data_IF_539659977417
#
_entry.id   IF_539659977417
#
_cell.length_a   1.000
_cell.length_b   1.000
_cell.length_c   1.000
_cell.angle_alpha   90.00
_cell.angle_beta   90.00
_cell.angle_gamma   90.00
#
_symmetry.space_group_name_H-M   'P 1'
#
loop_
_entity.id
_entity.type
_entity.pdbx_description
1 polymer ?
#
# COMPACT_ATOMS: atom_id res chain seq x y z
N UNK A 1 -14.20 0.21 -1.17
CA UNK A 1 -12.36 0.73 -1.25
C UNK A 1 -12.03 1.50 -1.04
N UNK A 2 -13.20 2.88 -1.47
CA UNK A 2 -12.72 4.12 -1.72
C UNK A 2 -12.56 4.56 -0.26
N UNK A 3 -12.67 4.37 0.65
CA UNK A 3 -12.45 4.61 2.06
C UNK A 3 -10.75 4.34 2.13
N UNK A 4 -10.20 3.86 1.34
CA UNK A 4 -8.87 4.09 1.37
C UNK A 4 -8.58 5.03 0.74
N UNK A 5 -9.17 5.86 -0.26
CA UNK A 5 -8.52 6.84 -0.84
C UNK A 5 -9.58 7.77 -0.62
N UNK A 6 -9.88 8.32 0.62
CA UNK A 6 -11.01 8.73 0.25
C UNK A 6 -10.79 10.44 0.69
N UNK A 7 -11.63 11.33 0.20
CA UNK A 7 -10.51 12.53 0.22
C UNK A 7 -11.65 13.05 1.40
N UNK A 8 -10.24 13.86 1.68
CA UNK A 8 -11.12 14.31 3.35
C UNK A 8 -11.85 15.55 3.09
N UNK A 9 -11.86 16.10 2.16
CA UNK A 9 -12.84 17.27 1.62
C UNK A 9 -14.22 16.80 1.21
N UNK A 10 -14.65 14.90 1.87
CA UNK A 10 -16.10 15.23 1.51
C UNK A 10 -16.45 14.47 2.70
N UNK A 11 -17.66 14.40 3.03
CA UNK A 11 -18.60 14.22 4.51
C UNK A 11 -18.09 12.92 4.55
N UNK A 12 -18.16 12.71 5.82
CA UNK A 12 -17.52 11.35 6.53
C UNK A 12 -19.02 10.52 6.18
N UNK A 13 -19.23 9.19 5.84
CA UNK A 13 -20.06 8.20 6.16
C UNK A 13 -20.69 8.25 7.69
N UNK A 14 -21.83 8.73 8.06
CA UNK A 14 -22.63 8.58 9.12
C UNK A 14 -21.63 6.84 9.89
N UNK A 15 -22.33 6.16 9.56
CA UNK A 15 -22.23 4.72 10.06
C UNK A 15 -20.72 4.23 10.19
N UNK A 16 -19.84 5.51 9.67
CA UNK A 16 -18.44 4.77 9.67
C UNK A 16 -18.13 6.05 10.46
N UNK A 17 -18.46 6.96 10.99
CA UNK A 17 -17.57 8.45 12.03
C UNK A 17 -16.88 7.81 12.79
N UNK A 18 -17.69 6.57 14.05
CA UNK A 18 -16.52 5.98 15.08
C UNK A 18 -15.45 5.25 14.40
N UNK A 19 -15.48 5.06 13.51
CA UNK A 19 -13.91 4.15 12.72
C UNK A 19 -13.28 5.01 11.97
N UNK A 20 -13.50 6.77 11.64
CA UNK A 20 -12.56 6.91 10.88
C UNK A 20 -11.38 6.88 11.36
N UNK A 21 -10.62 7.28 12.81
CA UNK A 21 -9.52 7.50 12.74
C UNK A 21 -8.50 6.30 12.26
N UNK A 22 -9.57 4.76 12.07
CA UNK A 22 -9.06 3.74 12.28
C UNK A 22 -8.89 3.46 11.12
N UNK A 23 -9.92 3.77 9.89
CA UNK A 23 -9.46 3.94 8.57
C UNK A 23 -8.50 4.63 7.90
N UNK A 24 -8.73 6.28 8.79
CA UNK A 24 -7.58 6.78 8.20
C UNK A 24 -5.96 6.39 8.81
N UNK A 25 -5.82 5.78 9.88
CA UNK A 25 -4.77 4.88 10.10
C UNK A 25 -4.39 3.81 9.18
N UNK A 26 -5.32 2.93 8.80
CA UNK A 26 -5.07 2.21 7.52
C UNK A 26 -4.76 2.60 5.90
N UNK A 27 -5.70 4.08 5.40
CA UNK A 27 -5.12 4.50 4.67
C UNK A 27 -3.44 5.20 4.41
N UNK A 28 -3.29 5.37 5.58
CA UNK A 28 -1.92 5.74 5.59
C UNK A 28 -0.80 5.04 5.74
N UNK A 29 -1.05 3.18 6.31
CA UNK A 29 -0.27 2.20 6.05
C UNK A 29 -0.34 1.64 4.40
N UNK A 30 -1.71 2.18 3.51
CA UNK A 30 -1.46 1.57 2.40
C UNK A 30 -0.65 2.69 1.82
N UNK A 31 -0.35 3.33 2.11
CA UNK A 31 0.54 4.33 1.43
C UNK A 31 1.83 3.69 1.39
N UNK A 32 2.48 4.16 2.65
CA UNK A 32 3.31 3.36 3.42
C UNK A 32 4.01 2.31 2.83
N UNK A 33 3.10 1.12 2.79
CA UNK A 33 3.77 -0.21 1.79
C UNK A 33 3.88 0.30 0.37
N UNK A 34 2.88 1.22 -0.07
CA UNK A 34 2.50 1.17 -1.90
C UNK A 34 3.89 1.74 -1.72
N UNK A 35 4.65 2.47 -1.07
CA UNK A 35 5.76 3.58 -1.37
C UNK A 35 6.97 2.27 -1.26
N UNK A 36 6.85 2.16 -0.34
CA UNK A 36 7.88 1.20 0.54
C UNK A 36 8.06 -0.08 -0.71
N UNK A 37 6.93 -0.76 -1.13
CA UNK A 37 7.11 -2.01 -2.75
C UNK A 37 7.28 -1.16 -3.78
N UNK A 38 7.07 -0.28 -4.18
CA UNK A 38 7.45 0.53 -5.09
C UNK A 38 8.98 0.33 -5.53
N UNK A 39 9.39 1.14 -3.86
CA UNK A 39 10.93 1.27 -4.13
C UNK A 39 11.66 0.03 -4.15
N UNK A 40 11.43 -0.88 -3.48
CA UNK A 40 12.15 -2.37 -3.56
C UNK A 40 11.91 -2.66 -5.06
N UNK A 41 10.69 -2.59 -5.83
CA UNK A 41 10.93 -3.12 -6.60
C UNK A 41 11.35 -2.22 -7.95
N UNK A 42 11.59 -1.10 -7.84
CA UNK A 42 12.87 -0.14 -8.76
C UNK A 42 14.29 -0.25 -8.04
N UNK A 43 14.20 -0.60 -6.83
CA UNK A 43 16.18 -1.01 -6.83
C UNK A 43 16.12 -2.38 -7.32
N UNK A 44 15.61 -3.60 -6.89
CA UNK A 44 15.72 -4.83 -7.70
C UNK A 44 15.64 -4.99 -9.26
N UNK A 45 15.29 -4.05 -10.03
CA UNK A 45 14.92 -3.83 -11.32
C UNK A 45 15.91 -3.31 -11.68
N UNK A 46 16.63 -2.04 -11.07
CA UNK A 46 17.52 -1.65 -11.51
C UNK A 46 19.17 -2.17 -10.84
N UNK A 47 18.94 -3.17 -9.82
CA UNK A 47 20.37 -4.15 -9.71
C UNK A 47 20.10 -5.41 -9.56
N UNK A 48 19.68 -5.87 -10.85
CA UNK A 48 19.87 -7.30 -11.03
C UNK A 48 20.26 -8.45 -10.38
N UNK A 49 21.42 -8.10 -9.36
CA UNK A 49 22.26 -8.80 -9.10
C UNK A 49 22.13 -9.39 -7.59
N UNK A 50 20.96 -8.43 -6.91
CA UNK A 50 19.63 -7.98 -5.62
C UNK A 50 18.42 -8.94 -6.15
N UNK A 51 18.36 -9.18 -7.13
CA UNK A 51 17.05 -9.31 -7.34
C UNK A 51 16.63 -10.96 -6.78
N UNK A 52 17.27 -11.77 -6.49
CA UNK A 52 17.64 -12.93 -5.78
C UNK A 52 17.73 -13.17 -4.36
N UNK A 53 18.19 -11.93 -3.82
CA UNK A 53 18.30 -11.79 -2.90
C UNK A 53 17.55 -11.45 -1.57
N UNK A 54 16.98 -12.54 -0.92
CA UNK A 54 15.94 -12.45 -0.22
C UNK A 54 16.23 -11.64 1.24
N UNK A 55 17.55 -11.85 1.63
CA UNK A 55 17.88 -11.25 2.79
C UNK A 55 18.35 -9.17 2.70
N UNK A 56 18.54 -9.34 1.59
CA UNK A 56 18.95 -7.70 0.89
C UNK A 56 16.79 -6.95 1.15
N UNK A 57 16.10 -8.01 0.19
CA UNK A 57 14.93 -7.84 0.02
C UNK A 57 13.82 -7.15 1.47
N UNK A 58 14.47 -7.62 2.35
CA UNK A 58 14.11 -7.94 4.02
C UNK A 58 14.59 -6.48 4.64
N UNK A 59 15.72 -6.53 4.51
CA UNK A 59 16.44 -5.26 5.03
C UNK A 59 15.76 -4.00 3.82
N UNK A 60 15.71 -4.02 2.93
CA UNK A 60 15.57 -2.86 1.96
C UNK A 60 13.91 -2.82 2.41
N UNK A 61 13.25 -3.46 2.63
CA UNK A 61 11.57 -3.13 3.27
C UNK A 61 11.88 -2.83 4.84
N UNK A 62 12.85 -3.32 5.68
CA UNK A 62 12.42 -2.43 6.82
C UNK A 62 12.87 -1.32 7.25
N UNK A 63 14.10 -1.35 6.36
CA UNK A 63 14.07 0.71 6.47
C UNK A 63 13.52 1.06 5.86
N UNK A 64 12.82 1.07 4.07
CA UNK A 64 11.95 1.88 3.94
C UNK A 64 10.61 2.15 4.96
N UNK A 65 10.19 1.05 5.46
CA UNK A 65 8.83 0.95 6.27
C UNK A 65 9.37 1.72 7.64
N UNK A 66 10.19 1.67 8.04
CA UNK A 66 10.71 2.58 9.14
C UNK A 66 10.76 4.11 8.62
N UNK A 67 11.82 4.59 7.40
CA UNK A 67 12.04 5.86 7.09
C UNK A 67 10.63 6.46 6.72
N UNK A 68 9.42 5.89 6.55
CA UNK A 68 8.33 6.16 6.18
C UNK A 68 7.28 5.66 7.23
N UNK A 69 7.47 5.40 8.55
CA UNK A 69 6.90 5.30 9.96
C UNK A 69 5.69 6.47 10.22
N UNK A 70 6.08 7.95 9.97
CA UNK A 70 5.31 9.10 10.35
C UNK A 70 4.92 9.72 9.09
N UNK A 71 4.84 9.08 7.51
CA UNK A 71 4.09 9.48 6.73
C UNK A 71 2.46 9.63 6.71
N UNK A 72 1.92 10.36 6.74
CA UNK A 72 0.45 10.72 6.49
C UNK A 72 -0.26 10.58 5.38
N UNK A 73 0.49 11.41 4.69
CA UNK A 73 0.34 12.23 3.07
C UNK A 73 1.80 12.07 1.95
N UNK A 74 1.06 12.00 1.02
CA UNK A 74 1.99 12.17 -0.34
C UNK A 74 3.14 13.54 0.13
N UNK A 75 2.70 14.32 0.28
CA UNK A 75 3.88 15.40 0.95
C UNK A 75 4.78 15.34 2.23
N UNK A 76 4.10 14.19 2.90
CA UNK A 76 5.20 13.79 3.91
C UNK A 76 6.34 12.74 3.12
N UNK A 77 5.83 12.27 2.39
CA UNK A 77 6.80 11.03 1.66
C UNK A 77 7.45 11.83 0.49
N UNK A 78 7.22 12.80 0.29
CA UNK A 78 8.07 14.22 -0.70
C UNK A 78 9.24 14.40 0.00
N UNK A 79 8.61 14.88 1.06
CA UNK A 79 9.35 15.28 2.43
C UNK A 79 10.80 14.56 3.03
N UNK A 80 10.66 13.13 2.34
CA UNK A 80 11.87 12.17 3.49
C UNK A 80 12.23 11.16 1.82
N UNK A 81 11.92 11.66 0.89
CA UNK A 81 12.06 10.60 -0.30
C UNK A 81 13.93 10.80 -0.68
N UNK A 82 14.31 11.74 -0.43
CA UNK A 82 16.19 12.08 -0.31
C UNK A 82 16.29 11.03 0.68
N UNK A 83 15.88 10.88 2.43
CA UNK A 83 16.60 9.91 2.61
C UNK A 83 15.99 8.65 2.24
N UNK A 84 14.93 7.87 2.17
CA UNK A 84 14.51 6.84 1.04
C UNK A 84 15.44 6.72 0.33
N UNK A 85 16.07 7.44 -0.53
CA UNK A 85 16.94 7.20 -2.01
C UNK A 85 18.21 7.06 -1.30
N UNK A 86 18.45 7.73 -0.70
CA UNK A 86 20.22 7.70 0.45
C UNK A 86 20.58 6.12 0.80
N UNK A 87 19.09 5.78 1.44
CA UNK A 87 19.32 4.61 2.17
C UNK A 87 19.57 2.99 1.82
N UNK A 88 18.37 3.80 0.39
CA UNK A 88 18.04 2.23 -0.95
C UNK A 88 19.73 1.75 -1.54
N UNK A 89 20.03 3.23 -1.74
CA UNK A 89 21.60 3.04 -2.34
C UNK A 89 22.50 2.25 -1.61
N UNK A 90 23.00 3.02 -0.02
CA UNK A 90 23.53 2.51 1.02
C UNK A 90 23.51 1.18 0.95
N UNK A 91 22.00 0.57 1.48
CA UNK A 91 21.45 -0.94 1.63
C UNK A 91 22.25 -1.82 0.35
N UNK A 92 22.26 -1.27 -1.23
CA UNK A 92 22.66 -1.84 -2.40
C UNK A 92 24.29 -2.28 -1.99
N UNK A 93 25.04 -1.28 -1.57
CA UNK A 93 26.35 -1.18 -1.25
C UNK A 93 26.63 -2.24 -0.28
N UNK A 94 25.61 -2.26 0.56
CA UNK A 94 26.53 -2.88 1.96
C UNK A 94 25.53 -4.78 1.18
N UNK A 95 25.22 -4.62 0.73
CA UNK A 95 24.36 -6.07 0.03
C UNK A 95 25.55 -6.60 -0.81
N UNK A 96 26.08 -5.84 -2.02
CA UNK A 96 27.30 -6.29 -3.21
C UNK A 96 28.37 -6.31 -2.72
N UNK A 97 28.80 -7.10 -3.57
CA UNK A 97 30.75 -7.17 -2.94
C UNK A 97 31.63 -6.38 -3.78
N UNK A 98 30.82 -5.27 -4.08
CA UNK A 98 31.42 -3.97 -4.74
C UNK A 98 30.61 -3.13 -4.82
N UNK A 99 30.75 -1.84 -4.05
CA UNK A 99 29.96 -0.56 -4.24
C UNK A 99 29.65 -0.44 -5.80
N UNK A 100 27.89 0.15 -5.68
CA UNK A 100 27.33 0.44 -7.03
C UNK A 100 28.37 0.96 -8.03
N UNK A 101 28.43 1.12 -9.29
CA UNK A 101 28.84 1.98 -9.91
C UNK A 101 28.42 3.21 -10.03
N UNK A 102 29.15 4.45 -10.12
CA UNK A 102 27.94 5.86 -10.69
C UNK A 102 26.95 5.89 -11.31
N UNK A 103 27.01 4.89 -12.72
CA UNK A 103 25.97 5.13 -13.68
C UNK A 103 24.47 4.34 -12.38
N UNK A 104 24.93 3.13 -12.00
CA UNK A 104 23.91 2.24 -11.52
C UNK A 104 23.10 3.10 -10.32
N UNK A 105 23.98 3.86 -9.40
CA UNK A 105 23.56 4.42 -8.23
C UNK A 105 23.25 5.89 -8.44
N UNK A 106 23.35 6.64 -10.28
CA UNK A 106 22.28 7.51 -10.78
C UNK A 106 20.99 7.16 -10.85
N UNK A 107 21.11 5.95 -11.43
CA UNK A 107 20.10 5.33 -11.69
C UNK A 107 18.67 4.85 -10.94
N UNK A 108 19.35 4.22 -9.91
CA UNK A 108 18.51 4.26 -8.46
C UNK A 108 17.83 5.38 -8.04
N UNK A 109 18.66 6.33 -7.66
CA UNK A 109 18.59 7.66 -7.17
C UNK A 109 17.38 8.10 -7.82
N UNK A 110 17.67 8.49 -9.39
CA UNK A 110 16.85 9.26 -10.27
C UNK A 110 15.29 8.60 -10.03
N UNK A 111 15.33 6.70 -9.82
CA UNK A 111 14.21 5.86 -9.87
C UNK A 111 13.10 6.15 -8.60
N UNK A 112 14.25 6.09 -7.38
CA UNK A 112 13.46 6.32 -6.22
C UNK A 112 13.23 7.90 -6.41
N UNK A 113 13.42 8.75 -6.43
CA UNK A 113 12.98 10.24 -6.18
C UNK A 113 12.15 10.33 -7.04
N UNK A 114 11.26 9.67 -8.34
CA UNK A 114 9.87 9.87 -9.19
C UNK A 114 9.53 9.06 -8.34
N UNK A 115 9.42 8.40 -7.28
CA UNK A 115 8.15 7.61 -7.09
C UNK A 115 7.03 8.03 -6.67
N UNK A 116 6.80 9.36 -6.32
CA UNK A 116 6.00 10.90 -5.46
C UNK A 116 5.15 11.38 -7.11
N UNK A 117 6.33 10.83 -8.39
CA UNK A 117 5.63 11.81 -9.65
C UNK A 117 4.58 11.37 -9.86
N UNK A 118 3.31 12.32 -10.64
CA UNK A 118 1.72 12.13 -11.20
C UNK A 118 1.98 10.82 -12.01
N UNK A 119 0.98 10.09 -12.23
CA UNK A 119 0.73 8.97 -13.02
C UNK A 119 2.15 7.75 -12.88
N UNK A 120 2.46 7.65 -11.86
CA UNK A 120 3.91 6.93 -11.70
C UNK A 120 3.66 5.13 -11.95
N UNK A 121 3.53 4.55 -13.27
CA UNK A 121 2.91 3.62 -13.23
C UNK A 121 3.39 2.47 -12.49
N UNK A 122 4.59 2.29 -11.81
CA UNK A 122 4.54 1.10 -10.86
C UNK A 122 3.87 1.71 -9.76
N UNK A 123 4.06 2.68 -9.03
CA UNK A 123 3.72 2.77 -8.14
C UNK A 123 1.96 3.00 -7.84
N UNK A 124 1.20 3.04 -9.26
CA UNK A 124 -0.32 2.67 -9.71
C UNK A 124 -0.83 1.25 -9.43
N UNK A 125 0.43 0.60 -10.50
CA UNK A 125 0.31 -0.91 -10.42
C UNK A 125 0.36 -1.35 -8.97
N UNK A 126 1.35 -1.07 -7.88
CA UNK A 126 1.40 -1.20 -6.47
C UNK A 126 0.03 -1.46 -6.07
N UNK A 127 -0.45 -0.09 -5.77
CA UNK A 127 -1.70 0.21 -4.99
C UNK A 127 -3.00 -0.71 -5.50
N UNK A 128 -2.94 -0.48 -6.52
CA UNK A 128 -4.15 -1.25 -7.42
C UNK A 128 -3.61 -2.83 -6.93
N UNK A 129 -2.66 -3.51 -6.82
CA UNK A 129 -2.43 -4.69 -6.60
C UNK A 129 -2.79 -5.07 -4.93
N UNK A 130 -2.50 -4.13 -4.25
CA UNK A 130 -3.20 -4.16 -2.68
C UNK A 130 -4.58 -3.95 -2.73
N UNK A 131 -4.85 -2.92 -3.37
CA UNK A 131 -6.52 -2.58 -3.20
C UNK A 131 -7.19 -3.75 -3.68
N UNK A 132 -6.95 -4.47 -4.44
CA UNK A 132 -7.64 -5.89 -5.05
C UNK A 132 -7.33 -6.92 -3.87
N UNK A 133 -5.90 -6.95 -3.84
CA UNK A 133 -6.15 -8.21 -2.55
C UNK A 133 -7.09 -7.45 -1.06
N UNK A 134 -6.90 -6.18 -0.92
CA UNK A 134 -8.26 -5.84 0.02
C UNK A 134 -9.27 -6.26 -0.23
N UNK A 135 -9.98 -6.13 -1.70
CA UNK A 135 -10.96 -6.10 -1.76
C UNK A 135 -11.43 -7.98 -1.28
N UNK A 136 -10.50 -8.61 -2.71
CA UNK A 136 -10.74 -10.14 -1.96
C UNK A 136 -10.94 -10.82 -0.51
N UNK A 137 -10.04 -9.65 0.08
CA UNK A 137 -10.18 -10.04 1.37
C UNK A 137 -11.48 -10.29 2.21
N UNK A 138 -11.96 -9.21 1.41
CA UNK A 138 -13.48 -8.59 2.59
C UNK A 138 -14.59 -9.18 2.10
N UNK A 139 -14.32 -9.64 0.41
CA UNK A 139 -15.13 -10.14 -0.24
C UNK A 139 -15.48 -11.95 -0.20
N UNK A 140 -14.47 -12.38 0.14
CA UNK A 140 -14.10 -14.11 -0.57
C UNK A 140 -15.27 -14.86 0.91
N UNK A 141 -15.52 -15.72 0.76
CA UNK A 141 -16.06 -16.23 1.84
C UNK A 141 -15.16 -17.33 1.92
N UNK A 142 -13.39 -17.47 1.51
CA UNK A 142 -12.81 -18.41 2.34
C UNK A 142 -11.23 -17.51 2.23
N UNK A 143 -11.72 -16.63 2.99
CA UNK A 143 -9.62 -15.62 2.98
C UNK A 143 -9.04 -15.91 3.32
N UNK A 144 -8.88 -17.40 4.20
CA UNK A 144 -7.66 -17.98 4.78
C UNK A 144 -6.85 -18.46 3.56
N UNK A 145 -7.29 -18.63 2.08
CA UNK A 145 -6.82 -19.43 0.43
C UNK A 145 -5.94 -17.97 -0.31
N UNK A 146 -6.35 -16.73 0.20
CA UNK A 146 -6.07 -15.75 -0.46
C UNK A 146 -4.58 -15.68 -0.46
N UNK A 147 -3.95 -15.39 -1.43
CA UNK A 147 -2.13 -15.41 -1.27
C UNK A 147 -2.12 -13.93 -2.12
N UNK A 148 -0.86 -13.33 -1.28
CA UNK A 148 -0.66 -12.29 -1.33
C UNK A 148 -0.12 -12.02 -3.33
N UNK A 149 -0.38 -11.12 -3.47
CA UNK A 149 -0.09 -10.95 -4.94
C UNK A 149 1.11 -11.06 -5.26
N UNK A 150 1.93 -11.63 -6.69
CA UNK A 150 3.21 -12.13 -6.89
C UNK A 150 3.53 -10.36 -6.96
N UNK A 151 5.26 -10.46 -6.72
CA UNK A 151 5.94 -9.71 -6.32
C UNK A 151 5.49 -8.79 -5.22
N UNK A 152 4.44 -9.18 -4.19
CA UNK A 152 4.69 -8.38 -3.12
C UNK A 152 4.57 -9.78 -2.04
N UNK A 153 5.44 -10.77 -2.33
CA UNK A 153 5.82 -11.65 -0.89
C UNK A 153 6.72 -11.01 -0.09
N UNK A 154 7.72 -10.66 -0.25
CA UNK A 154 8.38 -9.40 0.64
C UNK A 154 7.54 -8.68 1.96
N UNK A 155 6.22 -8.35 1.20
CA UNK A 155 5.53 -7.96 2.13
C UNK A 155 4.20 -8.75 2.70
N UNK A 156 4.11 -9.84 2.80
CA UNK A 156 3.20 -10.66 3.35
C UNK A 156 2.89 -10.49 4.51
N UNK A 157 3.38 -10.06 5.53
CA UNK A 157 3.00 -9.72 7.16
C UNK A 157 2.34 -8.49 6.84
N UNK A 158 2.77 -7.63 6.70
CA UNK A 158 2.63 -6.20 6.34
C UNK A 158 0.88 -6.37 5.97
N UNK A 159 0.91 -6.88 4.98
CA UNK A 159 -0.51 -6.70 3.85
C UNK A 159 -1.73 -7.85 4.29
N UNK A 160 -1.17 -8.93 5.31
CA UNK A 160 -1.86 -10.03 5.84
C UNK A 160 -2.80 -9.13 7.37
N UNK A 161 -1.74 -8.20 7.46
CA UNK A 161 -2.24 -7.54 9.12
C UNK A 161 -3.14 -6.60 8.65
N UNK A 162 -2.67 -5.81 7.69
CA UNK A 162 -3.77 -4.83 6.92
C UNK A 162 -4.97 -5.36 6.53
N UNK A 163 -5.07 -6.37 6.11
CA UNK A 163 -6.26 -6.93 5.52
C UNK A 163 -6.86 -7.54 6.57
N UNK A 164 -6.63 -7.80 7.46
CA UNK A 164 -7.12 -8.29 8.88
C UNK A 164 -7.64 -7.78 9.49
N UNK A 165 -7.15 -6.08 9.91
CA UNK A 165 -7.71 -5.03 10.64
C UNK A 165 -8.81 -4.34 9.65
N UNK A 166 -8.48 -4.46 8.31
CA UNK A 166 -10.00 -3.71 7.37
C UNK A 166 -11.33 -4.29 7.49
N UNK A 167 -10.30 -6.17 7.39
CA UNK A 167 -11.77 -6.87 7.41
C UNK A 167 -12.78 -6.80 8.53
N UNK A 168 -12.26 -6.57 10.24
CA UNK A 168 -12.97 -6.39 10.67
C UNK A 168 -13.61 -5.45 11.06
N UNK A 169 -13.42 -3.90 10.42
CA UNK A 169 -13.62 -3.02 10.54
C UNK A 169 -15.02 -2.96 9.57
N UNK A 170 -15.33 -3.76 8.11
CA UNK A 170 -15.73 -4.24 7.33
C UNK A 170 -17.24 -4.81 8.26
N UNK A 171 -16.20 -5.88 8.34
CA UNK A 171 -17.97 -6.96 9.05
C UNK A 171 -17.80 -6.24 9.68
N UNK A 172 -17.52 -6.26 11.18
CA UNK A 172 -18.61 -4.73 12.03
C UNK A 172 -19.60 -4.05 11.71
N UNK A 173 -19.17 -2.80 10.60
CA UNK A 173 -19.35 -2.28 10.19
C UNK A 173 -20.89 -2.30 9.74
N UNK A 174 -20.86 -3.56 8.56
CA UNK A 174 -21.83 -4.81 8.08
C UNK A 174 -22.91 -5.29 9.22
N UNK A 175 -22.47 -5.89 10.15
CA UNK A 175 -23.37 -6.37 11.50
C UNK A 175 -24.07 -5.33 11.90
N UNK A 176 -23.69 -4.29 12.31
CA UNK A 176 -24.48 -2.96 12.85
C UNK A 176 -25.66 -2.30 11.93
N UNK A 177 -24.87 -2.10 10.70
CA UNK A 177 -25.45 -1.01 9.91
C UNK A 177 -26.45 -1.78 8.66
N UNK A 178 -26.09 -3.63 8.47
CA UNK A 178 -26.86 -4.02 7.60
C UNK A 178 -27.84 -4.15 7.14
N UNK A 179 -29.17 -3.42 7.48
CA UNK A 179 -30.23 -3.60 7.59
C UNK A 179 -30.75 -2.22 7.19
N UNK A 180 -29.84 -1.16 7.67
CA UNK A 180 -29.80 0.21 7.37
C UNK A 180 -29.49 0.31 5.61
N UNK A 181 -28.41 -0.13 5.18
CA UNK A 181 -28.12 -0.64 4.30
C UNK A 181 -28.42 -1.50 2.97
N UNK A 182 -28.90 -2.05 3.50
CA UNK A 182 -30.39 -3.05 2.74
C UNK A 182 -32.03 -1.79 2.68
N UNK A 183 -31.85 -0.81 3.51
CA UNK A 183 -33.09 -0.47 3.20
C UNK A 183 -32.81 0.61 2.04
N UNK A 184 -32.13 1.34 2.29
CA UNK A 184 -31.21 1.92 1.17
C UNK A 184 -30.87 1.60 -0.25
N UNK A 185 -30.67 0.28 0.04
CA UNK A 185 -30.58 -0.26 -1.91
C UNK A 185 -31.89 -0.58 -1.81
N UNK A 186 -33.05 -0.86 -1.51
CA UNK A 186 -34.69 -1.27 -1.69
C UNK A 186 -35.09 -0.39 -1.99
N UNK A 187 -34.80 1.07 -1.93
CA UNK A 187 -35.82 2.40 -2.80
C UNK A 187 -34.57 2.57 -3.82
N UNK A 188 -33.59 1.76 -4.20
CA UNK A 188 -33.06 2.31 -5.40
C UNK A 188 -33.36 1.17 -7.06
N UNK A 189 -34.19 -0.02 -5.98
CA UNK A 189 -34.82 -1.19 -6.71
C UNK A 189 -36.25 -0.93 -7.13
N UNK A 190 -37.02 0.00 -7.17
CA UNK A 190 -38.58 0.11 -7.44
C UNK A 190 -38.19 -0.04 -8.93
N UNK A 191 -39.65 -1.11 -9.31
CA UNK A 191 -39.45 -1.32 -10.95
C UNK A 191 -39.37 0.11 -11.59
N UNK A 192 -38.92 0.32 -12.46
CA UNK A 192 -39.93 0.95 -14.11
C UNK A 192 -40.72 -0.08 -14.30
N UNK A 193 -42.04 0.84 -13.78
CA UNK A 193 -42.89 0.17 -13.64
C UNK A 193 -43.13 -0.34 -15.22
N UNK A 194 -43.93 -1.15 -15.39
CA UNK A 194 -45.72 -1.46 -15.93
C UNK A 194 -46.19 -2.79 -15.22
#
# INVERSE_FOLDING_TARGET
LELLTWDDSNAFPETLVMDRSRLAELRNEVLRVTVAATVLLLVVSSVPQLQSNAAFKISLKNHMLLLLQDCHTDKDVEGVLANVSAQAVQDCNAALPEPLTPEHRTTVESQVMQVMADNHKIRLLVFQRIKEFLHLMITSTVPSQLQVPAGLSTFTKELSGLAARYHRLVSHNRSVFGEYYTDILSTFQVPNGV
#
